data_IF_120573598768
#
_entry.id   IF_120573598768
#
_cell.length_a   1.000
_cell.length_b   1.000
_cell.length_c   1.000
_cell.angle_alpha   90.00
_cell.angle_beta   90.00
_cell.angle_gamma   90.00
#
_symmetry.space_group_name_H-M   'P 1'
#
loop_
_entity.id
_entity.type
_entity.pdbx_description
1 polymer ?
#
# COMPACT_ATOMS: atom_id res chain seq x y z
N UNK A 1 20.87 -36.42 57.46
CA UNK A 1 21.76 -36.36 56.04
C UNK A 1 20.67 -35.75 55.26
N UNK A 2 20.33 -34.59 54.61
CA UNK A 2 19.65 -34.20 53.80
C UNK A 2 19.45 -34.83 52.70
N UNK A 3 18.41 -34.98 51.82
CA UNK A 3 17.64 -34.89 50.44
C UNK A 3 17.90 -33.73 49.84
N UNK A 4 18.93 -33.55 48.61
CA UNK A 4 18.71 -32.78 48.05
C UNK A 4 17.71 -33.58 46.27
N UNK A 5 16.69 -32.21 46.58
CA UNK A 5 15.80 -33.01 45.24
C UNK A 5 16.52 -32.11 44.00
N UNK A 6 16.44 -32.75 43.22
CA UNK A 6 17.12 -31.85 41.61
C UNK A 6 16.19 -31.69 40.78
N UNK A 7 15.08 -30.27 40.39
CA UNK A 7 14.38 -29.98 39.99
C UNK A 7 15.20 -29.43 38.85
N UNK A 8 14.63 -30.81 37.38
CA UNK A 8 15.28 -30.56 35.88
C UNK A 8 14.02 -29.44 35.39
N UNK A 9 14.26 -28.39 35.45
CA UNK A 9 13.50 -27.36 34.23
C UNK A 9 13.84 -27.27 32.90
N UNK A 10 13.06 -28.80 32.41
CA UNK A 10 12.98 -28.55 30.96
C UNK A 10 12.69 -27.86 30.13
N UNK A 11 13.31 -26.99 29.54
CA UNK A 11 13.23 -25.63 28.73
C UNK A 11 12.79 -26.03 27.64
N UNK A 12 11.86 -26.95 26.79
CA UNK A 12 11.97 -27.16 25.38
C UNK A 12 11.45 -26.16 25.14
N UNK A 13 12.14 -25.24 24.66
CA UNK A 13 11.78 -24.47 22.85
C UNK A 13 11.49 -25.24 22.29
N UNK A 14 10.20 -25.23 21.61
CA UNK A 14 9.60 -25.63 20.30
C UNK A 14 10.13 -24.72 19.41
N UNK A 15 11.10 -25.50 19.42
CA UNK A 15 12.10 -24.71 17.28
C UNK A 15 10.68 -25.41 16.19
N UNK A 16 9.56 -25.02 15.72
CA UNK A 16 8.67 -25.31 14.56
C UNK A 16 9.78 -25.70 13.66
N UNK A 17 10.36 -26.38 13.33
CA UNK A 17 10.91 -26.40 12.54
C UNK A 17 10.17 -26.71 10.91
N UNK A 18 10.40 -25.51 10.18
CA UNK A 18 9.34 -25.71 8.80
C UNK A 18 9.99 -26.14 7.61
N UNK A 19 9.54 -27.40 6.95
CA UNK A 19 9.99 -27.76 5.74
C UNK A 19 9.82 -27.20 4.72
N UNK A 20 10.39 -26.22 3.98
CA UNK A 20 9.47 -25.76 2.75
C UNK A 20 11.22 -25.28 2.35
N UNK A 21 10.51 -25.13 0.90
CA UNK A 21 11.68 -24.98 -0.32
C UNK A 21 12.16 -23.24 -0.07
N UNK A 22 13.57 -22.42 -0.12
CA UNK A 22 13.56 -21.02 -0.28
C UNK A 22 12.49 -20.55 -1.67
N UNK A 23 12.08 -19.23 -1.08
CA UNK A 23 11.01 -19.07 -2.44
C UNK A 23 12.57 -18.15 -3.27
N UNK A 24 12.42 -18.84 -4.72
CA UNK A 24 13.34 -18.56 -5.57
C UNK A 24 12.77 -17.83 -6.54
N UNK A 25 11.39 -17.64 -6.84
CA UNK A 25 11.22 -16.87 -7.85
C UNK A 25 11.44 -15.49 -7.62
N UNK A 26 12.17 -14.72 -8.56
CA UNK A 26 12.96 -13.52 -8.88
C UNK A 26 12.27 -13.25 -9.45
N UNK A 27 12.77 -11.32 -9.31
CA UNK A 27 11.39 -10.09 -9.87
C UNK A 27 10.29 -9.62 -9.13
N UNK A 28 9.87 -8.10 -10.08
CA UNK A 28 9.10 -7.57 -9.66
C UNK A 28 7.46 -8.53 -9.15
N UNK A 29 7.16 -8.85 -7.76
CA UNK A 29 6.22 -9.50 -7.18
C UNK A 29 4.84 -8.52 -7.56
N UNK A 30 5.14 -6.75 -7.30
CA UNK A 30 3.81 -6.04 -8.15
C UNK A 30 5.03 -4.74 -8.56
N UNK A 31 4.23 -4.32 -10.04
CA UNK A 31 4.81 -3.09 -9.94
C UNK A 31 3.52 -2.30 -10.80
N UNK A 32 3.31 -0.47 -9.66
CA UNK A 32 2.43 -0.06 -9.64
C UNK A 32 2.66 1.25 -10.80
N UNK A 33 2.37 1.41 -11.43
CA UNK A 33 1.99 3.02 -12.53
C UNK A 33 0.94 3.77 -11.80
N UNK A 34 0.94 4.95 -11.27
CA UNK A 34 -0.83 5.57 -10.77
C UNK A 34 -0.57 6.72 -12.03
N UNK A 35 -0.14 6.80 -12.62
CA UNK A 35 -0.30 8.12 -13.63
C UNK A 35 -0.02 7.49 -15.13
N UNK A 36 -0.23 6.16 -15.39
CA UNK A 36 -0.21 5.44 -16.66
C UNK A 36 0.78 6.29 -17.63
N UNK A 37 1.88 6.60 -17.01
CA UNK A 37 3.31 7.33 -17.49
C UNK A 37 3.69 5.93 -18.44
N UNK A 38 3.91 5.07 -18.38
CA UNK A 38 4.44 3.73 -18.72
C UNK A 38 5.29 3.15 -18.04
N UNK A 39 5.55 3.98 -16.89
CA UNK A 39 6.61 3.46 -15.71
C UNK A 39 6.50 3.36 -14.63
N UNK A 40 6.82 2.27 -14.14
CA UNK A 40 6.49 1.53 -12.25
C UNK A 40 6.92 3.43 -11.48
N UNK A 41 5.87 3.28 -10.87
CA UNK A 41 6.41 4.29 -9.67
C UNK A 41 6.49 3.61 -8.13
N UNK A 42 5.51 2.47 -8.25
CA UNK A 42 6.54 1.99 -6.90
C UNK A 42 6.73 0.23 -7.14
N UNK A 43 7.60 -0.62 -6.93
CA UNK A 43 7.81 -1.75 -7.41
C UNK A 43 7.81 -2.49 -5.68
N UNK A 44 6.97 -3.97 -5.92
CA UNK A 44 7.74 -4.59 -4.49
C UNK A 44 8.52 -6.23 -5.43
N UNK A 45 9.29 -6.47 -4.88
CA UNK A 45 9.77 -7.22 -5.38
C UNK A 45 10.59 -8.36 -4.57
N UNK A 46 10.77 -9.42 -5.27
CA UNK A 46 11.95 -10.54 -4.26
C UNK A 46 12.98 -10.80 -4.98
N UNK A 47 14.33 -10.97 -3.96
CA UNK A 47 15.24 -11.75 -4.39
C UNK A 47 15.62 -12.78 -4.40
N UNK A 48 16.39 -13.64 -4.77
CA UNK A 48 16.72 -15.07 -4.20
C UNK A 48 18.38 -15.22 -5.37
N UNK A 49 19.43 -15.72 -3.73
CA UNK A 49 20.47 -15.30 -4.98
C UNK A 49 21.17 -17.03 -4.32
N UNK A 50 21.31 -17.90 -4.77
CA UNK A 50 22.16 -18.86 -4.72
C UNK A 50 24.01 -18.57 -3.62
N UNK A 51 24.14 -18.96 -3.19
CA UNK A 51 25.37 -19.73 -2.49
C UNK A 51 26.01 -20.38 -2.19
N UNK A 52 27.00 -20.98 -3.06
CA UNK A 52 27.65 -22.17 -3.13
C UNK A 52 27.13 -23.75 -3.62
N UNK A 53 27.86 -24.85 -3.63
CA UNK A 53 26.91 -25.74 -4.33
C UNK A 53 26.72 -27.32 -3.10
N UNK A 54 27.65 -27.05 -2.11
CA UNK A 54 27.33 -27.89 -0.51
C UNK A 54 27.76 -27.13 0.51
N UNK A 55 27.03 -27.01 1.55
CA UNK A 55 25.70 -26.76 1.41
C UNK A 55 25.11 -25.92 0.49
N UNK A 56 24.02 -26.07 -0.01
CA UNK A 56 23.40 -25.00 -0.89
C UNK A 56 23.01 -23.91 0.26
N UNK A 57 23.31 -22.83 -0.09
CA UNK A 57 22.90 -21.44 0.70
C UNK A 57 22.06 -20.60 -0.56
N UNK A 58 20.87 -20.13 0.31
CA UNK A 58 20.18 -19.28 -0.44
C UNK A 58 19.96 -17.94 0.45
N UNK A 59 20.15 -16.60 0.34
CA UNK A 59 19.85 -15.42 0.62
C UNK A 59 18.61 -14.77 -0.09
N UNK A 60 17.32 -15.16 0.31
CA UNK A 60 16.08 -14.18 -0.18
C UNK A 60 15.80 -13.11 0.59
N UNK A 61 15.59 -12.21 -0.51
CA UNK A 61 15.00 -11.11 -0.12
C UNK A 61 13.43 -10.63 -0.38
N UNK A 62 12.98 -9.94 0.42
CA UNK A 62 11.44 -9.11 -0.56
C UNK A 62 11.74 -7.37 0.62
N UNK A 63 11.96 -6.92 -0.84
CA UNK A 63 11.77 -5.42 -0.72
C UNK A 63 11.15 -4.37 -1.71
N UNK A 64 10.62 -3.83 -0.71
CA UNK A 64 9.29 -2.62 -2.02
C UNK A 64 10.34 -0.92 -1.98
N UNK A 65 10.05 -0.29 -3.03
CA UNK A 65 10.73 0.31 -3.42
C UNK A 65 9.64 2.02 -4.42
N UNK A 66 10.04 2.76 -4.06
CA UNK A 66 9.37 3.56 -4.96
C UNK A 66 10.29 4.10 -5.87
N UNK A 67 9.87 4.37 -7.14
CA UNK A 67 10.88 4.97 -7.91
C UNK A 67 10.74 6.57 -8.65
N UNK A 68 11.62 6.83 -9.04
CA UNK A 68 11.96 8.18 -9.51
C UNK A 68 12.25 9.24 -8.16
N UNK A 69 11.25 10.55 -8.33
CA UNK A 69 10.50 11.50 -6.93
C UNK A 69 9.74 10.58 -5.58
N UNK A 70 9.27 9.75 -6.01
CA UNK A 70 8.27 9.14 -5.30
C UNK A 70 9.05 8.37 -3.83
N UNK A 71 8.06 8.77 -2.93
CA UNK A 71 9.06 8.47 -1.94
C UNK A 71 7.67 7.17 -0.47
N UNK A 72 8.65 6.77 0.29
CA UNK A 72 7.41 6.21 1.16
C UNK A 72 7.46 7.87 2.46
N UNK A 73 6.32 7.71 3.22
CA UNK A 73 6.56 8.42 4.00
C UNK A 73 6.19 7.93 5.94
N UNK A 74 6.77 8.53 6.71
CA UNK A 74 6.37 7.68 8.10
C UNK A 74 4.92 8.02 8.94
N UNK A 75 4.83 7.53 9.28
CA UNK A 75 3.88 7.67 10.19
C UNK A 75 3.83 7.85 11.83
N UNK A 76 4.87 8.28 11.78
CA UNK A 76 5.87 8.48 13.08
C UNK A 76 7.35 8.58 12.98
N UNK A 77 8.05 9.54 13.75
CA UNK A 77 9.91 9.46 13.70
C UNK A 77 10.31 8.27 14.14
N UNK A 78 9.74 7.49 14.52
CA UNK A 78 10.10 6.15 14.46
C UNK A 78 9.46 4.61 13.70
N UNK A 79 7.92 5.19 13.29
CA UNK A 79 7.53 4.67 13.02
C UNK A 79 7.04 4.43 11.36
N UNK A 80 7.42 3.61 10.24
CA UNK A 80 6.70 3.70 9.07
C UNK A 80 5.63 3.62 9.02
N UNK A 81 4.81 2.85 9.02
CA UNK A 81 3.56 1.82 9.14
C UNK A 81 2.78 2.33 9.91
N UNK A 82 1.66 2.96 8.69
CA UNK A 82 0.25 3.48 9.16
C UNK A 82 -0.93 2.85 10.19
N UNK A 83 -1.73 3.48 10.75
CA UNK A 83 -2.93 2.57 10.86
C UNK A 83 -3.80 2.90 10.01
N UNK A 84 -5.16 1.83 9.93
CA UNK A 84 -5.96 2.54 9.51
C UNK A 84 -6.60 3.81 9.93
N UNK A 85 -7.27 4.80 8.64
CA UNK A 85 -7.60 6.18 8.89
C UNK A 85 -6.66 7.05 9.74
N UNK A 86 -5.26 7.09 9.81
CA UNK A 86 -4.51 8.13 9.98
C UNK A 86 -3.82 8.59 8.59
N UNK A 87 -3.79 9.82 8.61
CA UNK A 87 -3.76 10.86 7.58
C UNK A 87 -2.21 10.73 7.44
N UNK A 88 -2.29 10.60 6.00
CA UNK A 88 -1.28 10.42 4.97
C UNK A 88 -1.05 12.03 4.33
N UNK A 89 -0.26 13.15 4.50
CA UNK A 89 -0.29 14.42 4.05
C UNK A 89 1.15 14.67 3.72
N UNK A 90 1.65 16.11 3.06
CA UNK A 90 2.80 16.85 3.35
C UNK A 90 3.53 17.09 4.52
N UNK A 91 2.55 17.02 5.60
CA UNK A 91 3.35 16.84 7.41
C UNK A 91 4.29 15.99 7.24
N UNK A 92 3.34 14.73 6.76
CA UNK A 92 4.53 13.51 7.08
C UNK A 92 5.95 13.36 6.12
N UNK A 93 6.98 12.84 7.15
CA UNK A 93 8.39 13.10 6.78
C UNK A 93 8.47 11.95 5.75
N UNK A 94 8.64 12.44 4.70
CA UNK A 94 9.82 11.14 4.00
C UNK A 94 10.26 10.43 4.43
N UNK A 95 10.66 8.98 4.32
CA UNK A 95 11.42 8.05 4.14
C UNK A 95 12.53 8.64 3.27
N UNK A 96 13.38 9.19 4.04
CA UNK A 96 14.72 9.49 3.76
C UNK A 96 15.86 8.52 4.03
N UNK A 97 16.63 7.50 3.34
CA UNK A 97 17.99 6.89 4.47
C UNK A 97 18.84 7.47 5.37
N UNK A 98 18.94 8.40 5.12
CA UNK A 98 19.96 9.66 5.95
C UNK A 98 19.73 10.32 6.97
N UNK A 99 20.00 10.30 7.94
CA UNK A 99 20.14 11.02 9.28
C UNK A 99 21.96 11.22 9.31
N UNK A 100 22.25 12.17 9.87
CA UNK A 100 21.52 13.82 9.33
C UNK A 100 22.53 14.08 7.97
N UNK A 101 21.59 14.90 7.40
CA UNK A 101 21.62 15.63 6.37
C UNK A 101 22.89 17.00 6.19
N UNK A 102 24.06 18.00 5.10
CA UNK A 102 23.81 16.92 3.83
C UNK A 102 25.21 17.09 3.10
N UNK A 103 25.74 17.55 2.01
CA UNK A 103 24.98 16.62 0.33
C UNK A 103 26.07 15.75 -0.56
N UNK A 104 25.41 14.85 -1.03
CA UNK A 104 25.83 14.31 -2.48
C UNK A 104 25.58 12.85 -2.99
N UNK A 105 25.05 12.88 -4.25
CA UNK A 105 23.70 11.38 -4.42
C UNK A 105 24.69 10.17 -4.62
N UNK A 106 24.19 9.52 -3.85
CA UNK A 106 24.99 7.96 -4.65
C UNK A 106 22.90 7.20 -4.65
N UNK A 107 23.08 6.41 -5.62
CA UNK A 107 22.17 5.74 -6.36
C UNK A 107 20.69 5.33 -5.21
N UNK A 108 20.02 6.21 -5.45
CA UNK A 108 18.83 6.28 -4.46
C UNK A 108 17.48 4.94 -4.84
N UNK A 109 17.84 4.09 -3.80
CA UNK A 109 17.41 3.31 -3.31
C UNK A 109 16.39 3.48 -1.90
N UNK A 110 15.48 4.10 -2.24
CA UNK A 110 14.82 4.84 -1.24
C UNK A 110 13.53 3.54 -0.54
N UNK A 111 13.77 2.53 -0.93
CA UNK A 111 13.24 0.82 -0.86
C UNK A 111 13.88 0.62 0.79
N UNK A 112 13.22 -0.03 1.09
CA UNK A 112 13.43 -1.00 2.61
C UNK A 112 13.03 -2.41 2.01
N UNK A 113 13.85 -3.13 2.66
CA UNK A 113 13.58 -4.55 3.14
C UNK A 113 12.28 -5.25 3.59
N UNK A 114 11.47 -5.42 3.60
CA UNK A 114 10.61 -6.35 4.19
C UNK A 114 10.89 -7.31 5.20
N UNK A 115 11.52 -8.65 4.29
CA UNK A 115 12.34 -9.45 5.04
C UNK A 115 12.99 -10.13 4.15
N UNK A 116 14.31 -10.84 5.18
CA UNK A 116 15.54 -11.18 4.54
C UNK A 116 15.65 -12.15 5.58
N UNK A 117 16.41 -13.21 4.49
CA UNK A 117 16.49 -14.92 5.58
C UNK A 117 17.42 -15.37 4.54
N UNK A 118 18.37 -16.58 5.77
CA UNK A 118 18.87 -17.14 4.55
C UNK A 118 18.65 -18.71 4.67
N UNK A 119 18.19 -19.88 4.23
CA UNK A 119 17.98 -20.82 3.49
C UNK A 119 19.54 -21.85 3.67
N UNK A 120 19.18 -22.61 4.06
CA UNK A 120 20.29 -23.55 3.88
C UNK A 120 19.72 -25.05 3.39
N UNK A 121 20.36 -25.81 2.93
CA UNK A 121 20.09 -27.43 2.32
C UNK A 121 21.57 -27.97 2.63
N UNK A 122 21.24 -28.77 3.55
CA UNK A 122 22.32 -29.91 4.07
C UNK A 122 21.67 -31.04 3.93
N UNK A 123 20.33 -31.17 4.52
CA UNK A 123 19.24 -32.27 4.69
C UNK A 123 18.19 -32.31 4.23
N UNK A 124 17.72 -31.14 5.41
CA UNK A 124 16.82 -30.18 5.07
C UNK A 124 16.76 -29.02 5.04
N UNK A 125 15.52 -28.22 4.70
CA UNK A 125 16.32 -26.72 4.90
C UNK A 125 15.95 -25.64 5.86
N UNK A 126 17.07 -25.12 6.24
CA UNK A 126 16.83 -24.10 7.51
C UNK A 126 16.76 -22.70 7.48
N UNK A 127 16.21 -22.05 8.05
CA UNK A 127 16.15 -20.82 7.96
C UNK A 127 16.51 -20.23 8.87
N UNK A 128 17.07 -18.80 8.84
CA UNK A 128 17.58 -17.65 9.76
C UNK A 128 17.48 -16.36 9.38
N UNK A 129 16.92 -15.05 9.86
CA UNK A 129 16.66 -14.14 9.34
C UNK A 129 18.06 -13.20 9.76
N UNK A 130 18.65 -12.42 8.77
CA UNK A 130 19.26 -11.27 8.77
C UNK A 130 19.12 -10.03 9.50
N UNK A 131 19.70 -9.54 10.47
CA UNK A 131 19.45 -8.33 11.15
C UNK A 131 17.83 -8.71 11.89
N UNK A 132 17.33 -7.00 12.69
CA UNK A 132 16.34 -6.98 13.13
C UNK A 132 15.77 -6.92 11.60
N UNK A 133 14.47 -7.88 11.30
CA UNK A 133 14.02 -7.53 9.81
C UNK A 133 12.60 -7.03 10.44
N UNK A 134 12.67 -6.26 9.41
CA UNK A 134 11.13 -4.94 9.16
C UNK A 134 10.08 -5.46 9.23
N UNK A 135 9.21 -5.62 10.09
CA UNK A 135 8.13 -6.20 10.21
C UNK A 135 7.40 -8.01 10.31
N UNK A 136 8.49 -8.66 10.63
CA UNK A 136 8.52 -10.34 10.77
C UNK A 136 7.24 -10.88 11.75
N UNK A 137 6.71 -10.02 12.85
CA UNK A 137 5.64 -9.86 13.75
C UNK A 137 4.42 -9.59 13.15
N UNK A 138 4.15 -9.63 11.72
CA UNK A 138 3.21 -8.45 11.39
C UNK A 138 2.47 -9.19 10.02
N UNK A 139 1.22 -9.54 10.34
CA UNK A 139 0.28 -10.31 9.39
C UNK A 139 -0.27 -9.01 7.87
N UNK A 140 -0.02 -7.66 8.56
CA UNK A 140 -0.45 -6.79 7.19
C UNK A 140 0.47 -5.16 7.99
N UNK A 141 0.45 -4.76 6.63
CA UNK A 141 0.75 -3.70 6.49
C UNK A 141 0.22 -2.51 5.72
N UNK A 142 0.55 -0.93 6.17
CA UNK A 142 -0.30 0.21 5.73
C UNK A 142 0.58 1.23 5.37
N UNK A 143 1.25 0.89 4.30
CA UNK A 143 2.39 1.69 3.92
C UNK A 143 2.22 3.01 3.32
N UNK A 144 2.33 4.48 3.58
CA UNK A 144 2.24 5.73 2.92
C UNK A 144 3.17 6.15 2.00
N UNK A 145 2.60 6.71 1.23
CA UNK A 145 3.81 7.14 0.06
C UNK A 145 3.06 8.94 -0.23
N UNK A 146 4.32 9.29 -0.84
CA UNK A 146 4.47 10.37 -1.46
C UNK A 146 4.87 10.27 -2.76
N UNK A 147 4.22 10.45 -4.04
CA UNK A 147 3.96 10.20 -5.57
C UNK A 147 4.34 11.27 -5.36
N UNK A 148 5.19 11.47 -6.98
CA UNK A 148 5.75 12.25 -8.05
C UNK A 148 5.22 11.96 -9.27
N UNK A 149 3.64 12.10 -9.50
CA UNK A 149 3.27 12.02 -10.76
C UNK A 149 3.59 13.27 -11.64
N UNK A 150 3.16 12.81 -13.21
CA UNK A 150 2.93 14.05 -14.30
C UNK A 150 2.44 15.16 -13.77
N UNK A 151 1.20 15.14 -13.11
CA UNK A 151 0.17 16.35 -12.21
C UNK A 151 0.45 17.03 -11.00
N UNK A 152 2.01 16.39 -10.16
CA UNK A 152 2.27 17.03 -9.25
C UNK A 152 2.74 15.93 -8.17
N UNK A 153 2.94 16.53 -6.91
CA UNK A 153 2.66 15.57 -5.78
C UNK A 153 1.21 14.96 -5.41
N UNK A 154 1.12 13.75 -5.25
CA UNK A 154 0.25 12.83 -4.83
C UNK A 154 0.54 12.34 -3.29
N UNK A 155 -0.34 11.95 -2.61
CA UNK A 155 -0.30 11.00 -1.36
C UNK A 155 -0.89 10.23 -1.47
N UNK A 156 -0.41 8.83 -1.13
CA UNK A 156 -1.39 7.37 -1.34
C UNK A 156 -1.10 6.60 -0.32
N UNK A 157 -1.40 5.17 -0.25
CA UNK A 157 -0.90 4.23 0.60
C UNK A 157 -1.19 2.79 -0.23
N UNK A 158 -0.44 2.19 0.34
CA UNK A 158 -0.15 0.47 0.20
C UNK A 158 -0.77 -0.54 1.22
N UNK A 159 -1.69 -1.46 0.76
CA UNK A 159 -1.69 -2.25 1.61
C UNK A 159 -1.91 -3.59 1.59
N UNK A 160 -0.10 -4.29 2.34
CA UNK A 160 0.39 -5.30 2.46
C UNK A 160 -0.26 -6.31 3.14
N UNK A 161 -0.42 -7.51 2.93
CA UNK A 161 -0.95 -8.67 3.65
C UNK A 161 -0.33 -10.07 3.38
N UNK A 162 0.08 -11.11 4.77
CA UNK A 162 0.00 -12.48 4.52
C UNK A 162 -0.71 -13.64 4.99
N UNK A 163 -0.75 -14.08 4.46
CA UNK A 163 -1.62 -15.80 5.69
C UNK A 163 -0.90 -15.82 6.66
N UNK A 164 0.25 -15.86 6.62
CA UNK A 164 0.86 -17.08 7.96
C UNK A 164 2.30 -15.66 8.34
N UNK A 165 2.56 -15.30 9.40
CA UNK A 165 3.53 -14.62 9.84
C UNK A 165 4.65 -15.23 10.74
N UNK A 166 5.28 -15.55 8.88
CA UNK A 166 6.67 -16.08 9.34
C UNK A 166 7.74 -15.12 8.30
N UNK A 167 9.02 -15.54 8.32
CA UNK A 167 9.87 -14.49 7.82
C UNK A 167 9.94 -15.37 6.00
N UNK A 168 9.52 -16.33 5.28
CA UNK A 168 9.59 -17.45 4.48
C UNK A 168 8.16 -16.96 3.57
N UNK A 169 7.25 -16.16 4.52
CA UNK A 169 5.93 -15.97 3.45
C UNK A 169 6.46 -14.91 3.12
N UNK A 170 6.07 -14.30 1.62
CA UNK A 170 5.88 -13.28 1.03
C UNK A 170 4.80 -12.00 1.37
N UNK A 171 4.57 -11.01 1.60
CA UNK A 171 3.62 -10.40 1.22
C UNK A 171 2.53 -10.05 -0.21
N UNK A 172 1.29 -10.05 0.01
CA UNK A 172 0.55 -10.24 -1.11
C UNK A 172 -0.04 -8.70 -0.70
N UNK A 173 0.45 -7.31 -2.17
CA UNK A 173 -0.29 -6.54 -2.50
C UNK A 173 -1.77 -6.46 -2.52
N UNK A 174 -2.93 -6.25 -1.47
CA UNK A 174 -4.32 -6.78 -1.23
C UNK A 174 -4.94 -5.14 -1.48
N UNK A 175 -4.28 -3.98 -1.44
CA UNK A 175 -4.90 -2.91 -1.91
C UNK A 175 -4.02 -1.81 -1.82
N UNK A 176 -4.77 -0.27 -2.65
CA UNK A 176 -4.13 0.89 -2.57
C UNK A 176 -5.04 2.05 -2.80
N UNK A 177 -4.84 3.31 -2.76
CA UNK A 177 -5.20 4.55 -3.11
C UNK A 177 -4.24 5.38 -3.22
N UNK A 178 -5.09 6.82 -3.98
CA UNK A 178 -4.42 7.94 -4.74
C UNK A 178 -5.19 8.79 -4.62
N UNK A 179 -4.91 10.01 -3.72
CA UNK A 179 -5.66 11.43 -4.10
C UNK A 179 -5.38 11.75 -5.41
N UNK A 180 -6.15 11.79 -5.81
CA UNK A 180 -6.39 12.47 -7.61
C UNK A 180 -6.06 13.87 -7.63
N UNK A 181 -6.02 14.79 -6.35
CA UNK A 181 -5.72 15.62 -6.57
C UNK A 181 -4.04 16.08 -5.93
N UNK A 182 -3.36 16.71 -6.88
CA UNK A 182 -2.38 16.73 -6.02
C UNK A 182 -2.12 17.77 -4.62
N UNK A 183 -1.13 17.12 -3.98
CA UNK A 183 -1.34 18.51 -2.13
C UNK A 183 -2.48 17.63 -1.65
N UNK A 184 -3.44 16.93 -1.89
CA UNK A 184 -4.31 16.50 -0.78
C UNK A 184 -3.98 15.48 0.32
N UNK A 185 -4.98 15.62 0.94
CA UNK A 185 -4.31 14.39 2.01
C UNK A 185 -5.15 13.32 1.63
N UNK A 186 -5.01 12.09 2.27
CA UNK A 186 -5.42 10.66 2.36
C UNK A 186 -5.33 9.84 3.54
N UNK A 187 -6.65 9.23 3.88
CA UNK A 187 -6.58 8.47 5.33
C UNK A 187 -5.77 7.27 4.80
N UNK A 188 -5.11 6.02 5.40
CA UNK A 188 -4.65 4.98 5.36
C UNK A 188 -5.49 3.92 5.27
N UNK A 189 -5.64 3.33 4.26
CA UNK A 189 -6.21 2.27 4.19
C UNK A 189 -7.95 2.35 3.74
N UNK A 190 -8.45 4.11 3.48
CA UNK A 190 -9.35 4.23 3.05
C UNK A 190 -9.44 5.09 1.55
N UNK A 191 -10.08 4.84 0.55
CA UNK A 191 -10.18 5.67 -0.63
C UNK A 191 -9.97 6.91 -0.41
N UNK A 192 -10.03 7.55 -1.39
CA UNK A 192 -10.11 9.30 -1.10
C UNK A 192 -11.56 9.50 -1.22
N UNK A 193 -11.78 10.77 -0.12
CA UNK A 193 -13.41 11.21 -0.47
C UNK A 193 -13.79 11.77 -1.46
N UNK A 194 -14.82 11.56 -2.40
CA UNK A 194 -15.08 12.00 -3.24
C UNK A 194 -15.75 13.46 -2.99
N UNK A 195 -15.35 14.00 -4.36
CA UNK A 195 -15.31 16.00 -4.52
C UNK A 195 -17.03 16.20 -3.99
N UNK A 196 -17.14 17.38 -3.22
CA UNK A 196 -18.44 17.69 -3.18
C UNK A 196 -19.09 18.23 -4.70
N UNK A 197 -20.39 17.73 -4.76
CA UNK A 197 -20.75 18.17 -5.67
C UNK A 197 -21.37 19.47 -5.55
N UNK A 198 -21.40 20.60 -6.49
CA UNK A 198 -21.87 22.01 -6.89
C UNK A 198 -23.11 21.67 -7.46
N UNK A 199 -24.14 22.17 -7.22
CA UNK A 199 -25.27 22.30 -7.55
C UNK A 199 -25.72 23.39 -8.33
N UNK A 200 -26.03 23.95 -9.34
CA UNK A 200 -26.97 25.05 -9.66
C UNK A 200 -28.31 25.21 -10.54
N UNK A 201 -29.48 25.67 -9.82
CA UNK A 201 -30.78 25.27 -10.39
C UNK A 201 -31.31 26.64 -11.42
N UNK A 202 -31.65 25.90 -12.73
CA UNK A 202 -32.33 27.04 -12.97
C UNK A 202 -33.75 26.49 -13.30
N UNK A 203 -34.46 27.23 -14.66
CA UNK A 203 -36.11 26.93 -14.61
C UNK A 203 -36.60 25.58 -15.44
N UNK A 204 -35.32 25.53 -16.33
CA UNK A 204 -35.34 24.66 -16.85
C UNK A 204 -33.99 22.79 -16.68
N UNK A 205 -33.15 23.55 -16.09
CA UNK A 205 -31.98 22.51 -15.81
C UNK A 205 -31.80 22.55 -14.14
N UNK A 206 -31.37 21.49 -14.00
CA UNK A 206 -30.29 21.48 -12.58
C UNK A 206 -28.90 20.87 -13.18
N UNK A 207 -28.45 21.66 -12.98
CA UNK A 207 -27.11 21.69 -12.99
C UNK A 207 -25.82 20.64 -12.08
N UNK A 208 -25.19 20.20 -12.55
CA UNK A 208 -24.12 19.47 -11.71
C UNK A 208 -22.53 19.81 -12.27
N UNK A 209 -21.87 20.09 -10.91
CA UNK A 209 -20.14 20.07 -10.91
C UNK A 209 -19.62 19.65 -10.19
N UNK A 210 -18.21 19.24 -10.65
CA UNK A 210 -17.17 18.77 -9.40
C UNK A 210 -15.86 19.20 -9.90
N UNK A 211 -15.26 19.40 -9.31
CA UNK A 211 -13.22 19.81 -9.52
C UNK A 211 -12.92 18.61 -10.37
N UNK A 212 -12.21 19.34 -11.29
CA UNK A 212 -12.14 18.48 -12.80
C UNK A 212 -10.49 18.02 -12.19
N UNK A 213 -9.75 18.29 -11.19
CA UNK A 213 -8.82 17.32 -10.91
C UNK A 213 -8.97 15.81 -10.41
N UNK A 214 -9.78 15.71 -10.35
CA UNK A 214 -10.48 14.46 -10.05
C UNK A 214 -10.48 13.71 -11.11
N UNK A 215 -10.62 14.17 -12.19
CA UNK A 215 -10.82 13.28 -13.20
C UNK A 215 -11.77 12.53 -13.69
N UNK A 216 -12.38 11.47 -14.32
CA UNK A 216 -13.56 10.83 -15.08
C UNK A 216 -14.31 10.55 -14.11
N UNK A 217 -15.35 10.95 -13.33
CA UNK A 217 -16.48 10.26 -12.38
C UNK A 217 -18.03 10.37 -12.56
N UNK A 218 -18.79 9.46 -12.50
CA UNK A 218 -19.79 8.94 -12.90
C UNK A 218 -20.70 9.73 -11.97
N UNK A 219 -21.32 10.36 -12.97
CA UNK A 219 -22.66 11.20 -11.47
C UNK A 219 -24.24 10.20 -11.93
N UNK A 220 -24.55 9.01 -11.09
CA UNK A 220 -25.74 8.65 -11.03
C UNK A 220 -27.15 9.41 -10.30
N UNK A 221 -28.22 8.53 -10.63
CA UNK A 221 -29.24 9.08 -9.80
C UNK A 221 -30.62 8.10 -9.47
N UNK A 222 -31.42 8.34 -8.87
CA UNK A 222 -32.11 7.49 -8.96
C UNK A 222 -33.45 7.91 -8.02
N UNK A 223 -34.52 8.01 -7.93
CA UNK A 223 -35.97 7.93 -7.48
C UNK A 223 -36.07 7.76 -6.28
N UNK A 224 -35.57 6.78 -5.46
CA UNK A 224 -36.14 5.78 -4.02
C UNK A 224 -35.04 5.78 -3.37
N UNK A 225 -34.67 5.93 -1.95
CA UNK A 225 -33.81 5.82 -1.12
C UNK A 225 -33.97 4.32 -0.11
N UNK A 226 -35.16 3.54 -0.64
CA UNK A 226 -35.84 2.62 -0.04
C UNK A 226 -35.46 1.68 -0.07
N UNK A 227 -34.43 0.46 0.38
CA UNK A 227 -33.74 -0.93 -0.37
C UNK A 227 -35.08 -1.60 -0.90
N UNK A 228 -34.86 -2.28 -2.23
CA UNK A 228 -33.76 -2.72 -2.56
C UNK A 228 -33.19 -1.29 -3.76
N UNK A 229 -32.30 -0.19 -3.45
CA UNK A 229 -31.50 0.61 -4.05
C UNK A 229 -31.55 0.50 -5.12
N UNK A 230 -31.81 1.08 -6.39
CA UNK A 230 -31.16 0.35 -7.63
C UNK A 230 -30.39 2.46 -8.09
N UNK A 231 -29.31 2.59 -8.94
CA UNK A 231 -28.83 4.00 -9.12
C UNK A 231 -28.45 3.37 -10.77
N UNK A 232 -29.01 4.35 -11.67
CA UNK A 232 -28.87 4.92 -12.97
C UNK A 232 -27.76 5.83 -13.45
N UNK A 233 -26.71 5.47 -14.26
CA UNK A 233 -25.71 6.37 -14.98
C UNK A 233 -26.63 7.39 -15.65
N UNK A 234 -26.62 8.46 -15.33
CA UNK A 234 -26.75 9.92 -15.73
C UNK A 234 -25.98 10.51 -17.09
N UNK A 235 -24.56 10.29 -16.82
CA UNK A 235 -23.33 10.76 -17.37
C UNK A 235 -21.79 10.36 -16.16
N UNK A 236 -20.88 9.71 -17.75
CA UNK A 236 -19.43 9.96 -17.21
C UNK A 236 -18.96 11.40 -17.36
N UNK A 237 -18.22 12.11 -16.82
CA UNK A 237 -17.50 13.32 -16.77
C UNK A 237 -15.76 13.65 -16.08
N UNK A 238 -15.30 14.85 -16.67
CA UNK A 238 -14.59 15.10 -15.93
C UNK A 238 -14.64 16.68 -14.96
N UNK A 239 -15.93 16.55 -14.21
CA UNK A 239 -16.27 17.61 -13.70
C UNK A 239 -16.52 18.90 -14.66
N UNK A 240 -16.94 19.09 -15.80
CA UNK A 240 -17.39 20.01 -16.70
C UNK A 240 -18.85 20.04 -15.88
N UNK A 241 -19.96 21.12 -16.21
CA UNK A 241 -20.71 21.55 -16.04
C UNK A 241 -22.03 20.59 -16.36
N UNK A 242 -22.73 19.64 -15.99
CA UNK A 242 -23.59 18.59 -16.62
C UNK A 242 -24.93 18.93 -16.28
N UNK A 243 -25.88 19.56 -17.62
CA UNK A 243 -27.25 20.08 -16.94
C UNK A 243 -27.72 18.47 -17.05
N UNK A 244 -28.96 18.15 -16.49
CA UNK A 244 -30.23 17.40 -16.09
C UNK A 244 -31.02 18.17 -16.47
N UNK A 245 -32.40 17.64 -17.07
CA UNK A 245 -33.40 18.22 -17.21
C UNK A 245 -34.17 18.19 -15.40
N UNK A 246 -34.77 19.38 -15.09
CA UNK A 246 -35.43 19.26 -14.08
C UNK A 246 -37.16 18.68 -14.19
N UNK A 247 -37.22 17.51 -13.73
CA UNK A 247 -38.13 16.93 -13.76
C UNK A 247 -39.06 16.89 -12.94
N UNK A 248 -40.69 16.60 -12.82
CA UNK A 248 -41.29 16.96 -12.14
C UNK A 248 -41.18 15.50 -10.70
N UNK A 249 -40.51 14.72 -10.96
CA UNK A 249 -40.06 13.19 -10.04
C UNK A 249 -39.05 13.66 -8.90
N UNK A 250 -38.75 13.75 -7.72
CA UNK A 250 -38.04 14.00 -6.83
C UNK A 250 -36.84 12.45 -7.46
N UNK A 251 -35.77 13.17 -7.29
CA UNK A 251 -34.37 13.15 -7.62
C UNK A 251 -33.53 12.98 -6.54
N UNK A 252 -32.47 11.91 -6.36
CA UNK A 252 -31.30 11.82 -5.61
C UNK A 252 -30.12 11.60 -5.89
N UNK A 253 -28.56 12.12 -6.31
CA UNK A 253 -27.51 11.83 -7.33
C UNK A 253 -26.61 11.75 -6.03
N UNK A 254 -25.41 11.14 -6.61
CA UNK A 254 -24.48 10.68 -6.20
C UNK A 254 -23.21 10.84 -7.23
N UNK A 255 -21.99 10.89 -6.65
CA UNK A 255 -20.65 10.90 -7.68
C UNK A 255 -20.26 9.56 -7.41
N UNK A 256 -20.16 8.53 -8.01
CA UNK A 256 -19.15 7.33 -7.87
C UNK A 256 -18.04 7.40 -9.06
N UNK A 257 -16.31 7.01 -8.17
CA UNK A 257 -15.66 6.59 -9.23
C UNK A 257 -16.18 5.67 -10.50
N UNK A 258 -15.35 5.58 -11.38
CA UNK A 258 -15.61 4.31 -12.77
C UNK A 258 -15.69 3.18 -12.58
#
# INVERSE_FOLDING_TARGET
MKSLATFSILLSLFCVDAYAQPITNIGPLVSLDFDDSGTTDVRYSSTADKIGDLPEDWIVGFGIEPWRASRFVRATNTRLQFRAGETISSSRRALTNYLPDPPLPPSESYGFRLLAYRAIRQEDWRYSTFGEPAYESESELLIGLRLSLTTGTHYGWLRLSRPVVDSHTAFDLVDYAVHPVPNEPILAGQPPPLPPIQTQIDSESLTFSWDARWGALVLESTTNLVPPITWETVIEGNGDPVAVPTEDEQRFYRLRQP
#
